data_IF_854726062720
#
_entry.id   IF_854726062720
#
_cell.length_a   1.000
_cell.length_b   1.000
_cell.length_c   1.000
_cell.angle_alpha   90.00
_cell.angle_beta   90.00
_cell.angle_gamma   90.00
#
_symmetry.space_group_name_H-M   'P 1'
#
loop_
_entity.id
_entity.type
_entity.pdbx_description
1 polymer ?
#
# COMPACT_ATOMS: atom_id res chain seq x y z
N UNK A 1 2.14 -20.13 24.35
CA UNK A 1 2.46 -19.62 23.71
C UNK A 1 2.41 -19.30 22.10
N UNK A 2 2.90 -20.15 21.62
CA UNK A 2 2.74 -20.44 19.79
C UNK A 2 1.23 -20.63 19.50
N UNK A 3 0.16 -21.23 20.13
CA UNK A 3 -1.24 -20.76 19.82
C UNK A 3 -2.08 -20.08 20.27
N UNK A 4 -1.23 -19.32 21.48
CA UNK A 4 -1.94 -17.60 21.93
C UNK A 4 -1.68 -16.59 21.15
N UNK A 5 -0.96 -17.07 20.52
CA UNK A 5 -0.06 -15.81 19.09
C UNK A 5 -0.78 -16.00 18.10
N UNK A 6 -0.97 -17.23 17.76
CA UNK A 6 -1.83 -17.64 16.68
C UNK A 6 -3.18 -17.30 16.78
N UNK A 7 -4.07 -17.05 17.62
CA UNK A 7 -4.96 -17.10 18.41
C UNK A 7 -5.58 -15.40 18.07
N UNK A 8 -4.58 -15.09 18.83
CA UNK A 8 -4.87 -13.34 18.60
C UNK A 8 -4.64 -12.57 17.52
N UNK A 9 -3.21 -13.38 16.22
CA UNK A 9 -3.12 -12.39 15.03
C UNK A 9 -4.71 -12.90 14.63
N UNK A 10 -5.31 -13.94 14.90
CA UNK A 10 -6.77 -14.43 13.44
C UNK A 10 -7.72 -13.79 14.32
N UNK A 11 -7.74 -13.14 15.65
CA UNK A 11 -9.05 -12.74 16.03
C UNK A 11 -8.64 -11.37 15.57
N UNK A 12 -7.63 -10.68 16.02
CA UNK A 12 -7.47 -9.42 14.98
C UNK A 12 -8.14 -9.57 13.31
N UNK A 13 -7.65 -10.52 12.74
CA UNK A 13 -7.43 -10.31 11.23
C UNK A 13 -9.35 -10.23 11.11
N UNK A 14 -10.11 -11.49 11.99
CA UNK A 14 -11.17 -11.45 11.84
C UNK A 14 -12.26 -10.44 12.28
N UNK A 15 -11.77 -9.71 13.18
CA UNK A 15 -12.76 -8.78 13.56
C UNK A 15 -12.26 -7.39 12.85
N UNK A 16 -10.86 -7.31 12.55
CA UNK A 16 -10.81 -6.43 11.93
C UNK A 16 -11.69 -6.26 10.29
N UNK A 17 -12.03 -7.01 9.45
CA UNK A 17 -12.97 -7.64 8.55
C UNK A 17 -14.62 -7.44 8.75
N UNK A 18 -14.83 -8.26 10.11
CA UNK A 18 -16.04 -7.57 10.58
C UNK A 18 -16.57 -6.24 10.81
N UNK A 19 -15.48 -5.45 11.31
CA UNK A 19 -15.55 -4.18 12.14
C UNK A 19 -15.71 -3.07 10.38
N UNK A 20 -15.04 -3.80 9.18
CA UNK A 20 -15.04 -3.16 8.25
C UNK A 20 -16.63 -3.34 7.13
N UNK A 21 -16.92 -4.81 7.70
CA UNK A 21 -18.37 -4.91 7.11
C UNK A 21 -19.67 -4.20 7.75
N UNK A 22 -19.52 -3.90 9.24
CA UNK A 22 -20.50 -2.90 10.16
C UNK A 22 -19.94 -1.60 9.49
N UNK A 23 -19.13 -1.22 9.71
CA UNK A 23 -18.78 0.50 8.97
C UNK A 23 -19.38 0.79 7.76
N UNK A 24 -18.98 0.04 6.60
CA UNK A 24 -19.45 0.03 5.42
C UNK A 24 -20.44 0.04 5.51
N UNK A 25 -21.64 -0.91 5.89
CA UNK A 25 -22.81 -0.99 5.60
C UNK A 25 -23.29 0.37 6.07
N UNK A 26 -22.99 0.55 7.75
CA UNK A 26 -23.91 1.88 8.31
C UNK A 26 -23.38 2.90 7.52
N UNK A 27 -21.95 3.09 7.09
CA UNK A 27 -22.07 4.82 6.41
C UNK A 27 -22.65 4.60 4.97
N UNK A 28 -22.77 3.40 3.70
CA UNK A 28 -23.26 3.05 2.63
C UNK A 28 -24.63 3.16 2.45
N UNK A 29 -25.51 2.79 3.86
CA UNK A 29 -26.79 2.90 4.11
C UNK A 29 -27.32 4.43 3.88
N UNK A 30 -26.53 5.56 5.24
CA UNK A 30 -26.62 6.54 5.44
C UNK A 30 -26.22 7.58 4.22
N UNK A 31 -25.10 7.29 3.38
CA UNK A 31 -24.72 8.18 2.25
C UNK A 31 -25.12 7.50 0.93
N UNK A 32 -26.14 6.54 1.33
CA UNK A 32 -26.57 5.88 -0.29
C UNK A 32 -26.08 5.59 -1.13
N UNK A 33 -24.40 5.27 -0.81
CA UNK A 33 -23.42 4.99 -1.75
C UNK A 33 -22.64 4.45 -1.19
N UNK A 34 -21.48 3.40 -1.94
CA UNK A 34 -21.00 2.89 -1.48
C UNK A 34 -19.45 3.81 -0.92
N UNK A 35 -19.29 4.09 0.45
CA UNK A 35 -18.13 5.11 1.52
C UNK A 35 -16.93 3.17 2.15
N UNK A 36 -16.06 2.93 1.39
CA UNK A 36 -15.04 2.44 2.11
C UNK A 36 -14.55 3.17 3.32
N UNK A 37 -14.72 2.51 4.60
CA UNK A 37 -14.37 3.17 5.95
C UNK A 37 -12.86 3.23 6.39
N UNK A 38 -12.40 4.31 6.85
CA UNK A 38 -11.15 4.29 7.38
C UNK A 38 -9.73 4.61 6.51
N UNK A 39 -8.65 4.35 6.95
CA UNK A 39 -7.12 4.70 5.91
C UNK A 39 -7.08 4.09 5.25
N UNK A 40 -7.38 2.52 5.04
CA UNK A 40 -6.81 1.22 4.23
C UNK A 40 -7.84 1.28 3.26
N UNK A 41 -7.35 0.99 1.70
CA UNK A 41 -8.12 0.25 1.03
C UNK A 41 -8.88 -0.97 0.59
N UNK A 42 -8.25 -1.55 1.48
CA UNK A 42 -8.73 -2.91 1.68
C UNK A 42 -9.89 -3.35 2.53
N UNK A 43 -10.80 -4.43 2.22
CA UNK A 43 -11.77 -4.89 3.23
C UNK A 43 -11.50 -4.85 4.66
N UNK A 44 -10.93 -3.91 5.52
CA UNK A 44 -10.57 -4.31 6.91
C UNK A 44 -10.72 -3.09 7.81
N UNK A 45 -10.90 -2.72 8.96
CA UNK A 45 -10.48 -2.10 9.33
C UNK A 45 -9.67 -2.07 10.76
N UNK A 46 -8.48 -1.80 10.58
CA UNK A 46 -7.62 -2.57 12.02
C UNK A 46 -7.55 -2.00 13.46
N UNK A 47 -8.77 -0.79 13.17
CA UNK A 47 -9.31 -0.02 14.20
C UNK A 47 -9.93 -1.00 15.35
N UNK A 48 -10.76 -1.96 14.30
CA UNK A 48 -11.84 -2.69 15.29
C UNK A 48 -11.34 -4.46 15.46
N UNK A 49 -10.36 -4.47 14.67
CA UNK A 49 -9.21 -5.59 15.25
C UNK A 49 -8.73 -5.26 16.22
N UNK A 50 -7.94 -4.03 16.75
CA UNK A 50 -7.32 -4.00 18.27
C UNK A 50 -8.74 -3.99 19.04
N UNK A 51 -9.70 -2.75 18.79
CA UNK A 51 -11.09 -2.56 19.86
C UNK A 51 -11.32 -4.36 20.42
N UNK A 52 -11.47 -5.58 19.24
CA UNK A 52 -11.98 -6.57 19.67
C UNK A 52 -11.09 -7.01 20.74
N UNK A 53 -9.87 -7.36 20.20
CA UNK A 53 -8.59 -7.61 21.15
C UNK A 53 -8.65 -7.22 23.07
N UNK A 54 -8.35 -5.22 22.60
CA UNK A 54 -8.63 -4.77 23.89
C UNK A 54 -10.04 -5.23 24.78
N UNK A 55 -11.12 -5.59 23.88
CA UNK A 55 -12.48 -5.59 24.71
C UNK A 55 -12.31 -6.98 25.07
N UNK A 56 -12.11 -8.26 24.49
CA UNK A 56 -11.90 -9.48 24.80
C UNK A 56 -11.00 -9.20 26.21
N UNK A 57 -9.62 -8.78 26.45
CA UNK A 57 -8.73 -9.16 27.71
C UNK A 57 -9.57 -8.07 28.44
N UNK A 58 -10.84 -7.18 28.37
CA UNK A 58 -11.24 -6.49 29.28
C UNK A 58 -12.58 -7.20 30.00
N UNK A 59 -12.96 -8.17 28.81
CA UNK A 59 -13.89 -8.82 29.31
C UNK A 59 -13.63 -10.10 30.22
N UNK A 60 -12.80 -10.79 29.88
CA UNK A 60 -11.89 -11.43 30.86
C UNK A 60 -11.83 -11.27 32.28
N UNK A 61 -11.34 -9.98 32.05
CA UNK A 61 -10.57 -9.29 33.78
C UNK A 61 -12.15 -8.67 34.46
N UNK A 62 -13.40 -8.65 33.87
CA UNK A 62 -14.29 -8.13 34.48
C UNK A 62 -15.28 -8.89 34.58
N UNK A 63 -14.71 -10.22 34.54
CA UNK A 63 -15.97 -11.73 34.56
C UNK A 63 -16.71 -11.39 36.07
N UNK A 64 -18.01 -11.56 36.29
CA UNK A 64 -18.54 -11.39 37.21
C UNK A 64 -18.72 -9.67 38.31
N UNK A 65 -18.47 -8.80 37.60
CA UNK A 65 -18.66 -7.55 37.83
C UNK A 65 -19.70 -6.81 37.57
N UNK A 66 -20.35 -5.86 38.20
CA UNK A 66 -21.34 -5.57 38.31
C UNK A 66 -21.72 -4.51 36.43
N UNK A 67 -22.71 -4.94 36.10
CA UNK A 67 -23.04 -4.14 34.77
C UNK A 67 -22.51 -3.00 34.51
N UNK A 68 -22.83 -1.69 35.56
CA UNK A 68 -22.21 -0.32 35.41
C UNK A 68 -21.20 -0.30 35.55
N UNK A 69 -19.90 -0.80 36.02
CA UNK A 69 -18.55 -1.43 35.95
C UNK A 69 -17.53 -1.71 34.51
N UNK A 70 -18.50 -2.28 33.95
CA UNK A 70 -18.42 -3.26 32.66
C UNK A 70 -18.64 -1.84 31.92
N UNK A 71 -19.94 -1.39 32.07
CA UNK A 71 -20.04 -0.23 30.78
C UNK A 71 -19.38 1.29 31.04
N UNK A 72 -18.49 1.71 32.42
CA UNK A 72 -17.70 2.56 32.42
C UNK A 72 -16.44 1.73 31.53
N UNK A 73 -15.89 0.66 32.26
CA UNK A 73 -14.82 0.28 31.38
C UNK A 73 -14.79 0.21 29.79
N UNK A 74 -16.38 -0.39 29.41
CA UNK A 74 -16.34 0.05 27.76
C UNK A 74 -16.08 1.61 26.98
N UNK A 75 -16.89 2.04 27.99
CA UNK A 75 -16.74 4.10 27.50
C UNK A 75 -15.37 4.37 27.13
N UNK A 76 -14.51 4.19 28.46
CA UNK A 76 -13.16 4.40 28.23
C UNK A 76 -12.33 3.87 27.28
N UNK A 77 -12.80 2.26 27.23
CA UNK A 77 -11.95 1.93 26.28
C UNK A 77 -12.21 2.20 24.92
N UNK A 78 -13.63 2.10 24.04
CA UNK A 78 -13.54 2.48 23.47
C UNK A 78 -13.91 4.35 22.62
N UNK A 79 -14.57 4.60 23.58
CA UNK A 79 -13.80 6.30 23.34
C UNK A 79 -12.69 6.53 23.77
N UNK A 80 -11.41 6.39 24.31
CA UNK A 80 -10.33 6.30 24.03
C UNK A 80 -9.72 5.78 23.34
N UNK A 81 -9.60 4.48 22.23
CA UNK A 81 -9.97 4.28 21.14
C UNK A 81 -9.84 4.78 20.04
N UNK A 82 -10.80 5.38 20.17
CA UNK A 82 -11.61 6.71 18.54
C UNK A 82 -11.11 7.80 19.20
N UNK A 83 -10.88 7.86 20.26
CA UNK A 83 -10.05 9.43 20.28
C UNK A 83 -8.61 9.69 20.06
N UNK A 84 -7.80 8.23 20.58
CA UNK A 84 -6.50 8.36 20.17
C UNK A 84 -6.33 8.18 19.10
N UNK A 85 -7.10 6.87 18.40
CA UNK A 85 -6.89 7.08 16.84
C UNK A 85 -7.53 8.53 15.69
N UNK A 86 -8.11 9.41 16.21
CA UNK A 86 -8.43 10.70 15.61
C UNK A 86 -7.19 11.34 15.99
N UNK A 87 -6.84 11.91 17.07
CA UNK A 87 -5.64 12.35 17.56
C UNK A 87 -4.18 11.68 16.58
N UNK A 88 -3.99 10.85 16.40
CA UNK A 88 -3.04 9.85 15.70
C UNK A 88 -2.88 10.78 13.91
N UNK A 89 -4.44 10.54 13.67
CA UNK A 89 -4.63 11.04 12.00
C UNK A 89 -4.49 12.69 12.04
N UNK A 90 -4.55 13.34 13.42
CA UNK A 90 -4.63 14.70 12.98
C UNK A 90 -3.17 14.83 12.97
N UNK A 91 -2.26 14.48 13.86
CA UNK A 91 -0.64 14.61 13.94
C UNK A 91 -0.18 14.23 12.25
N UNK A 92 -0.38 12.75 11.87
CA UNK A 92 -0.16 12.21 10.45
C UNK A 92 -0.85 13.55 9.70
N UNK A 93 -1.16 14.09 9.96
CA UNK A 93 -2.32 15.08 8.55
C UNK A 93 -3.07 14.73 7.57
N UNK A 94 -3.27 13.30 8.38
CA UNK A 94 -4.72 12.53 7.24
C UNK A 94 -5.61 12.73 7.37
N UNK A 95 -6.57 13.16 6.06
CA UNK A 95 -8.19 13.35 6.15
C UNK A 95 -8.64 12.62 7.13
N UNK A 96 -9.63 13.76 7.92
CA UNK A 96 -10.37 12.89 9.11
C UNK A 96 -11.20 11.92 8.57
N UNK A 97 -11.25 10.54 9.40
CA UNK A 97 -11.69 9.70 9.18
C UNK A 97 -13.33 9.60 9.46
N UNK A 98 -13.47 10.70 10.51
CA UNK A 98 -14.63 11.04 10.79
C UNK A 98 -14.71 12.32 11.23
N UNK A 99 -16.14 13.20 11.35
CA UNK A 99 -15.97 14.25 12.30
C UNK A 99 -17.58 14.38 12.88
N UNK A 100 -17.23 14.52 13.97
CA UNK A 100 -18.50 14.70 14.96
C UNK A 100 -18.78 16.33 15.80
N UNK A 101 -18.16 17.33 14.88
CA UNK A 101 -18.51 18.35 15.49
C UNK A 101 -19.51 19.48 15.04
N UNK A 102 -20.43 18.83 14.80
CA UNK A 102 -21.67 18.94 14.48
C UNK A 102 -22.95 17.80 15.68
N UNK A 103 -21.97 17.46 16.27
CA UNK A 103 -22.76 16.23 17.30
C UNK A 103 -22.64 17.56 18.03
N UNK A 104 -23.44 17.43 19.55
CA UNK A 104 -23.16 17.99 20.96
C UNK A 104 -22.39 16.83 22.12
N UNK A 105 -22.14 18.02 22.88
CA UNK A 105 -20.44 17.31 23.54
C UNK A 105 -19.32 16.59 22.82
N UNK A 106 -19.34 17.40 21.73
CA UNK A 106 -18.14 16.66 21.19
C UNK A 106 -16.54 17.24 21.35
N UNK A 107 -15.82 16.64 21.13
CA UNK A 107 -14.27 17.25 21.61
C UNK A 107 -13.56 17.25 20.18
N UNK A 108 -13.29 18.64 19.62
CA UNK A 108 -12.15 18.78 18.30
C UNK A 108 -13.25 17.84 17.42
N UNK A 109 -14.24 17.76 16.99
CA UNK A 109 -14.85 16.74 16.22
C UNK A 109 -14.14 15.09 16.40
N UNK A 110 -13.18 15.03 17.04
CA UNK A 110 -12.82 13.47 16.89
C UNK A 110 -14.04 12.29 17.94
N UNK A 111 -14.85 12.55 19.00
CA UNK A 111 -15.32 12.42 19.77
C UNK A 111 -16.87 12.70 20.41
N UNK A 112 -17.58 12.07 20.52
CA UNK A 112 -18.90 12.71 20.78
C UNK A 112 -19.26 11.62 22.02
N UNK A 113 -20.69 12.38 23.25
CA UNK A 113 -21.39 11.92 24.02
C UNK A 113 -22.22 10.45 23.14
N UNK A 114 -22.81 11.06 21.75
CA UNK A 114 -23.77 10.13 21.41
C UNK A 114 -23.45 8.54 20.74
N UNK A 115 -21.96 9.09 20.08
CA UNK A 115 -21.39 7.72 19.20
C UNK A 115 -20.26 6.96 21.12
N UNK A 116 -20.23 7.47 21.93
CA UNK A 116 -19.70 6.85 22.93
C UNK A 116 -20.93 5.81 23.48
N UNK A 117 -21.88 6.32 23.36
CA UNK A 117 -23.08 5.33 24.17
C UNK A 117 -23.51 4.40 23.27
N UNK A 118 -23.52 4.61 21.20
CA UNK A 118 -23.24 3.42 20.82
C UNK A 118 -22.14 2.69 21.19
N UNK A 119 -20.88 3.00 21.33
CA UNK A 119 -20.17 2.18 21.46
C UNK A 119 -20.07 1.19 22.76
N UNK A 120 -20.42 1.64 23.88
CA UNK A 120 -20.68 1.19 24.51
C UNK A 120 -21.98 -0.22 24.87
N UNK A 121 -22.83 0.19 24.27
CA UNK A 121 -23.86 -0.47 23.26
C UNK A 121 -23.48 -1.58 22.40
N UNK A 122 -22.24 -1.54 21.57
CA UNK A 122 -21.28 -2.31 20.64
C UNK A 122 -20.62 -3.68 21.47
N UNK A 123 -19.80 -2.41 22.54
CA UNK A 123 -19.38 -3.32 23.36
C UNK A 123 -20.21 -4.47 24.29
N UNK A 124 -21.40 -3.68 24.73
CA UNK A 124 -22.06 -5.22 25.19
C UNK A 124 -22.48 -6.55 24.12
N UNK A 125 -22.94 -6.25 23.06
CA UNK A 125 -23.06 -6.37 22.22
C UNK A 125 -22.06 -7.70 21.46
N UNK A 126 -20.64 -7.10 21.79
CA UNK A 126 -20.48 -7.91 21.32
C UNK A 126 -19.68 -8.93 22.83
N UNK A 127 -19.58 -8.63 23.93
CA UNK A 127 -19.55 -9.35 24.85
C UNK A 127 -20.85 -10.57 25.14
N UNK A 128 -21.59 -10.43 25.09
CA UNK A 128 -23.03 -11.24 24.82
C UNK A 128 -23.59 -12.07 23.66
N UNK A 129 -23.46 -11.69 22.32
CA UNK A 129 -24.04 -11.73 21.43
C UNK A 129 -22.92 -12.39 20.28
N UNK A 130 -21.49 -11.64 20.23
CA UNK A 130 -20.51 -11.94 19.24
C UNK A 130 -19.70 -13.06 19.78
N UNK A 131 -19.46 -12.90 21.41
CA UNK A 131 -18.15 -13.30 21.45
C UNK A 131 -18.21 -15.22 22.10
N UNK A 132 -19.51 -15.31 22.04
CA UNK A 132 -19.99 -16.47 22.66
C UNK A 132 -19.78 -17.54 21.30
N UNK A 133 -20.41 -17.04 20.16
CA UNK A 133 -20.25 -18.35 18.78
C UNK A 133 -18.96 -17.84 18.48
N UNK A 134 -18.48 -16.79 18.59
CA UNK A 134 -16.90 -17.00 18.10
C UNK A 134 -15.67 -17.68 18.78
N UNK A 135 -15.98 -17.77 19.95
CA UNK A 135 -15.13 -17.98 20.58
C UNK A 135 -15.51 -20.32 20.17
N UNK A 136 -16.58 -20.35 20.15
CA UNK A 136 -16.90 -21.80 19.62
C UNK A 136 -16.56 -22.02 18.35
N UNK A 137 -16.04 -20.88 17.37
CA UNK A 137 -15.43 -21.27 16.04
C UNK A 137 -14.20 -21.17 16.35
N UNK A 138 -13.31 -20.44 17.09
CA UNK A 138 -11.78 -20.40 17.59
C UNK A 138 -11.46 -21.61 17.61
N UNK A 139 -11.97 -22.59 18.60
CA UNK A 139 -12.16 -23.95 18.89
C UNK A 139 -11.98 -24.75 17.71
N UNK A 140 -13.32 -24.46 16.86
CA UNK A 140 -13.50 -25.30 15.54
C UNK A 140 -12.02 -25.37 14.80
N UNK A 141 -11.83 -24.35 14.00
CA UNK A 141 -10.67 -24.49 13.02
C UNK A 141 -9.01 -24.44 13.73
N UNK A 142 -8.65 -25.37 12.69
CA UNK A 142 -7.14 -25.50 13.12
C UNK A 142 -5.93 -24.42 13.38
N UNK A 143 -4.64 -24.81 14.75
CA UNK A 143 -4.33 -23.25 14.37
C UNK A 143 -3.66 -23.41 12.70
N UNK A 144 -3.57 -24.32 12.04
CA UNK A 144 -2.66 -23.81 10.85
C UNK A 144 -3.75 -22.94 9.76
N UNK A 145 -5.24 -23.10 9.70
CA UNK A 145 -5.60 -22.46 9.15
C UNK A 145 -6.16 -20.95 9.50
N UNK A 146 -6.27 -20.84 10.99
CA UNK A 146 -6.03 -19.87 11.57
C UNK A 146 -4.42 -18.81 10.97
N UNK A 147 -3.39 -19.71 11.43
CA UNK A 147 -1.95 -19.16 11.22
C UNK A 147 -2.06 -18.83 9.40
N UNK A 148 -2.62 -19.32 8.67
CA UNK A 148 -3.01 -18.92 7.41
C UNK A 148 -3.21 -17.80 6.95
N UNK A 149 -4.32 -17.72 7.37
CA UNK A 149 -5.41 -16.84 7.87
C UNK A 149 -5.53 -15.05 8.14
N UNK A 150 -4.69 -15.91 9.01
CA UNK A 150 -4.04 -14.43 9.85
C UNK A 150 -3.05 -13.99 9.14
N UNK A 151 -1.86 -14.68 8.79
CA UNK A 151 -0.93 -14.08 8.25
C UNK A 151 -0.91 -13.44 6.56
N UNK A 152 -1.88 -14.14 5.97
CA UNK A 152 -2.55 -13.38 4.40
C UNK A 152 -2.85 -12.03 4.86
N UNK A 153 -3.53 -12.34 5.70
CA UNK A 153 -4.84 -10.65 6.10
C UNK A 153 -3.93 -9.77 6.29
N UNK A 154 -3.10 -9.86 7.48
CA UNK A 154 -2.22 -9.24 8.18
C UNK A 154 -1.25 -8.68 6.64
N UNK A 155 -0.17 -9.67 6.20
CA UNK A 155 0.07 -8.83 4.81
C UNK A 155 -0.27 -8.09 3.79
N UNK A 156 -1.42 -8.77 3.30
CA UNK A 156 -2.05 -7.54 2.54
C UNK A 156 -2.61 -5.84 3.75
N UNK A 157 -2.79 -6.03 4.20
CA UNK A 157 -2.86 -5.20 5.24
C UNK A 157 -1.67 -4.28 5.32
N UNK A 158 -0.90 -4.64 5.78
CA UNK A 158 0.58 -4.39 6.13
C UNK A 158 0.82 -3.41 4.61
N UNK A 159 0.95 -4.41 3.14
CA UNK A 159 0.93 -3.46 1.99
C UNK A 159 0.12 -2.67 1.91
N UNK A 160 -1.42 -2.76 1.98
CA UNK A 160 -2.09 -1.20 1.47
C UNK A 160 -1.93 -0.26 2.91
N UNK A 161 -0.92 -0.42 3.82
CA UNK A 161 -0.85 0.48 4.20
C UNK A 161 0.57 1.25 4.28
N UNK A 162 1.58 0.05 3.84
CA UNK A 162 2.76 0.71 3.19
C UNK A 162 2.43 1.43 1.85
N UNK A 163 1.56 0.81 1.13
CA UNK A 163 1.18 2.05 -0.33
C UNK A 163 0.36 3.13 -0.03
N UNK A 164 -0.45 2.99 1.17
CA UNK A 164 -0.65 4.57 1.59
C UNK A 164 0.13 5.80 2.05
N UNK A 165 0.68 5.04 3.05
CA UNK A 165 2.24 5.38 3.84
C UNK A 165 3.03 6.61 2.91
N UNK A 166 3.26 5.48 1.98
CA UNK A 166 4.06 5.79 0.92
C UNK A 166 3.06 7.31 -0.23
N UNK A 167 2.08 7.07 -0.59
CA UNK A 167 1.51 7.69 -0.96
C UNK A 167 1.26 8.94 -0.63
N UNK A 168 1.08 9.24 0.63
CA UNK A 168 1.08 10.16 1.61
C UNK A 168 2.50 10.88 1.66
N UNK A 169 3.46 10.32 1.59
CA UNK A 169 5.18 10.17 2.34
C UNK A 169 5.73 11.54 0.42
N UNK A 170 5.08 11.16 -0.73
CA UNK A 170 5.15 11.64 -1.89
C UNK A 170 4.06 12.47 -2.40
N UNK A 171 3.20 13.08 -1.04
CA UNK A 171 2.11 13.90 -1.47
C UNK A 171 2.96 15.03 -1.06
N UNK A 172 3.14 16.35 -2.64
CA UNK A 172 3.51 17.12 -2.31
C UNK A 172 2.55 18.72 -2.48
N UNK A 173 2.74 19.42 -1.96
CA UNK A 173 1.93 20.69 -2.33
C UNK A 173 2.07 21.20 -3.60
N UNK A 174 0.94 21.53 -4.38
CA UNK A 174 0.96 22.20 -6.01
C UNK A 174 2.47 22.70 -6.13
N UNK A 175 2.76 23.72 -5.52
CA UNK A 175 3.69 24.50 -5.91
C UNK A 175 5.36 23.71 -5.27
N UNK A 176 5.44 22.56 -4.52
CA UNK A 176 6.42 21.80 -4.54
C UNK A 176 6.35 21.24 -5.43
N UNK A 177 5.81 20.47 -6.12
CA UNK A 177 5.51 19.57 -7.28
C UNK A 177 6.21 20.71 -8.35
N UNK A 178 6.02 21.32 -8.74
CA UNK A 178 6.42 21.98 -9.74
C UNK A 178 7.88 22.40 -9.78
N UNK A 179 8.00 22.52 -8.33
CA UNK A 179 9.56 22.88 -8.31
C UNK A 179 10.47 21.73 -8.46
N UNK A 180 10.12 20.70 -8.02
CA UNK A 180 11.24 19.52 -7.92
C UNK A 180 10.54 19.02 -9.19
N UNK A 181 9.96 18.92 -10.04
CA UNK A 181 9.39 18.66 -11.67
C UNK A 181 10.71 19.44 -12.59
N UNK A 182 10.62 20.59 -12.27
CA UNK A 182 11.82 21.40 -13.14
C UNK A 182 13.01 20.91 -12.34
N UNK A 183 13.44 20.64 -11.76
CA UNK A 183 14.45 20.21 -10.99
C UNK A 183 14.84 18.55 -11.27
N UNK A 184 14.01 17.63 -11.63
CA UNK A 184 14.06 16.56 -12.03
C UNK A 184 14.18 16.88 -13.77
N UNK A 185 13.61 17.65 -14.04
CA UNK A 185 14.26 17.58 -15.71
C UNK A 185 14.91 18.05 -16.13
N UNK A 186 15.71 19.17 -15.11
CA UNK A 186 16.74 19.63 -15.54
C UNK A 186 18.08 18.78 -15.43
N UNK A 187 18.08 17.78 -14.51
CA UNK A 187 18.79 16.94 -14.07
C UNK A 187 18.62 15.87 -15.18
N UNK A 188 17.92 15.53 -15.36
CA UNK A 188 17.34 14.07 -16.06
C UNK A 188 17.63 14.59 -18.02
N UNK A 189 17.29 15.75 -18.56
CA UNK A 189 17.47 16.09 -19.78
C UNK A 189 18.90 16.07 -20.54
N UNK A 190 20.22 15.89 -20.29
CA UNK A 190 21.05 15.73 -20.72
C UNK A 190 21.12 14.25 -21.32
N UNK A 191 21.06 13.36 -19.94
CA UNK A 191 20.78 11.87 -20.24
C UNK A 191 19.41 11.31 -21.45
N UNK A 192 18.56 12.15 -20.98
CA UNK A 192 17.70 12.09 -22.26
C UNK A 192 17.68 12.33 -23.33
N UNK A 193 18.18 13.02 -23.68
CA UNK A 193 18.64 14.04 -24.83
C UNK A 193 19.59 13.08 -25.57
N UNK A 194 20.53 12.21 -25.11
CA UNK A 194 21.41 11.18 -25.77
C UNK A 194 20.58 10.30 -26.76
N UNK A 195 20.99 9.77 -28.07
CA UNK A 195 20.24 8.85 -28.62
C UNK A 195 20.27 7.47 -28.42
N UNK A 196 21.07 7.27 -27.75
CA UNK A 196 21.21 5.94 -27.07
C UNK A 196 19.95 5.61 -25.68
N UNK A 197 20.06 6.50 -25.17
CA UNK A 197 19.23 6.46 -24.48
C UNK A 197 17.48 6.58 -25.06
N UNK A 198 17.24 7.81 -25.48
CA UNK A 198 16.09 7.76 -26.68
C UNK A 198 15.54 6.73 -26.90
N UNK A 199 16.78 5.99 -27.71
CA UNK A 199 16.43 4.57 -28.59
C UNK A 199 15.50 3.40 -27.29
N UNK A 200 15.47 3.94 -26.06
CA UNK A 200 15.15 3.08 -25.24
C UNK A 200 13.49 3.24 -25.24
N UNK A 201 12.68 3.96 -26.18
CA UNK A 201 11.79 4.10 -26.49
C UNK A 201 11.13 3.10 -27.51
N UNK A 202 11.89 2.19 -28.24
CA UNK A 202 11.76 1.31 -29.07
C UNK A 202 12.07 -0.37 -28.70
N UNK A 203 11.86 -0.34 -27.71
CA UNK A 203 12.37 -1.26 -26.57
C UNK A 203 10.98 -1.80 -25.31
N UNK A 204 10.16 -3.14 -26.05
CA UNK A 204 9.66 -3.39 -24.90
C UNK A 204 9.84 -3.26 -23.55
N UNK A 205 9.34 -2.99 -22.59
CA UNK A 205 9.60 -3.73 -21.21
C UNK A 205 9.29 -4.63 -20.62
N UNK A 206 7.43 -4.23 -19.86
CA UNK A 206 6.59 -5.15 -19.86
C UNK A 206 5.26 -4.31 -19.88
N UNK A 207 4.44 -5.73 -20.44
CA UNK A 207 2.58 -5.71 -21.21
C UNK A 207 2.70 -4.00 -21.49
N UNK A 208 3.26 -3.60 -22.69
CA UNK A 208 2.76 -2.36 -23.70
C UNK A 208 3.27 -1.14 -22.61
N UNK A 209 4.48 -0.83 -21.95
CA UNK A 209 5.02 0.22 -21.29
C UNK A 209 6.89 -0.35 -22.25
N UNK A 210 7.29 1.15 -22.76
CA UNK A 210 8.49 1.08 -23.16
C UNK A 210 9.62 0.98 -22.11
N UNK A 211 10.73 0.62 -22.96
CA UNK A 211 11.68 0.99 -21.27
C UNK A 211 11.79 2.37 -21.08
N UNK A 212 12.12 3.35 -21.98
CA UNK A 212 12.22 4.57 -21.62
C UNK A 212 11.25 5.42 -20.73
N UNK A 213 9.82 4.40 -20.91
CA UNK A 213 8.68 4.80 -19.84
C UNK A 213 9.03 4.69 -18.26
N UNK A 214 9.99 3.34 -18.16
CA UNK A 214 10.16 2.50 -17.39
C UNK A 214 10.86 3.16 -16.51
N UNK A 215 12.55 3.30 -17.11
CA UNK A 215 13.43 4.23 -16.56
C UNK A 215 13.01 5.60 -15.90
N UNK A 216 12.06 6.34 -16.83
CA UNK A 216 11.87 7.82 -16.53
C UNK A 216 10.99 7.79 -15.20
N UNK A 217 10.17 6.80 -14.95
CA UNK A 217 8.97 6.79 -14.20
C UNK A 217 10.09 6.25 -12.65
N UNK A 218 11.03 4.27 -12.80
CA UNK A 218 11.69 4.85 -12.03
C UNK A 218 12.46 5.99 -10.91
N UNK A 219 13.15 6.69 -12.12
CA UNK A 219 13.89 7.67 -11.81
C UNK A 219 13.15 8.79 -11.49
N UNK A 220 11.95 9.57 -12.03
CA UNK A 220 11.20 10.30 -11.02
C UNK A 220 10.79 9.72 -9.63
N UNK A 221 10.38 8.52 -9.51
CA UNK A 221 9.86 8.22 -8.61
C UNK A 221 11.09 8.59 -7.22
N UNK A 222 12.35 7.91 -7.56
CA UNK A 222 13.51 7.65 -6.73
C UNK A 222 13.74 8.90 -6.59
N UNK A 223 13.99 10.00 -7.59
CA UNK A 223 13.97 11.43 -7.43
C UNK A 223 13.07 12.09 -6.26
N UNK A 224 12.37 11.75 -6.37
CA UNK A 224 11.46 11.91 -5.23
C UNK A 224 11.46 11.79 -3.55
N UNK A 225 11.90 10.46 -3.35
CA UNK A 225 12.39 9.42 -2.51
C UNK A 225 13.63 10.18 -1.97
N UNK A 226 14.60 10.41 -2.71
CA UNK A 226 15.94 10.96 -2.71
C UNK A 226 15.95 12.73 -2.19
N UNK A 227 14.83 13.02 -2.51
CA UNK A 227 14.56 14.77 -2.01
C UNK A 227 14.07 14.46 -1.06
N UNK A 228 13.09 13.72 -0.52
CA UNK A 228 12.83 13.45 0.94
C UNK A 228 13.71 13.20 1.93
N UNK A 229 14.54 12.43 1.29
CA UNK A 229 15.43 11.48 2.43
C UNK A 229 16.89 12.37 2.47
N UNK A 230 16.88 13.49 1.54
CA UNK A 230 17.85 14.64 1.70
C UNK A 230 19.14 13.68 0.91
N UNK A 231 19.01 12.77 0.04
CA UNK A 231 20.30 11.99 -0.65
C UNK A 231 20.36 12.64 -2.34
N UNK A 232 21.50 12.21 -2.26
CA UNK A 232 22.17 12.71 -3.80
C UNK A 232 21.43 12.20 -4.95
N UNK A 233 20.24 13.59 -5.15
CA UNK A 233 19.25 13.11 -6.51
C UNK A 233 19.69 13.43 -7.56
N UNK A 234 20.79 14.19 -7.75
CA UNK A 234 21.33 14.19 -9.10
C UNK A 234 22.05 12.49 -9.45
N UNK A 235 22.86 11.89 -8.31
CA UNK A 235 23.00 10.26 -8.83
C UNK A 235 21.97 9.61 -9.09
N UNK A 236 21.29 9.49 -8.49
CA UNK A 236 19.93 9.19 -8.36
C UNK A 236 19.28 9.40 -9.75
N UNK A 237 19.18 10.02 -10.31
CA UNK A 237 18.40 10.27 -11.50
C UNK A 237 19.22 10.09 -12.86
N UNK A 238 20.27 10.21 -12.49
CA UNK A 238 21.51 9.50 -13.70
C UNK A 238 21.47 8.03 -13.27
N UNK A 239 21.88 7.56 -12.25
CA UNK A 239 22.08 6.13 -12.44
C UNK A 239 20.40 5.39 -12.43
N UNK A 240 19.31 5.90 -12.31
CA UNK A 240 18.14 5.47 -12.44
C UNK A 240 17.75 5.28 -14.08
N UNK A 241 18.02 6.55 -14.76
CA UNK A 241 17.50 6.12 -16.60
C UNK A 241 18.61 5.92 -17.09
N UNK A 242 19.92 5.05 -16.36
CA UNK A 242 20.87 4.29 -17.02
C UNK A 242 20.69 2.56 -16.84
N UNK A 243 20.04 2.48 -15.40
CA UNK A 243 19.63 1.24 -14.92
C UNK A 243 19.72 0.17 -16.04
N UNK A 244 18.95 -0.12 -17.02
CA UNK A 244 18.38 -0.83 -17.81
C UNK A 244 18.72 -0.51 -19.15
N UNK A 245 19.89 0.32 -19.70
CA UNK A 245 20.19 0.50 -20.62
C UNK A 245 20.81 -0.62 -21.52
N UNK A 246 19.69 -1.17 -22.09
CA UNK A 246 20.19 -2.22 -23.01
C UNK A 246 19.24 -2.17 -23.98
N UNK A 247 19.85 -3.04 -25.41
CA UNK A 247 18.89 -2.79 -26.96
C UNK A 247 18.36 -4.01 -27.18
N UNK A 248 18.05 -4.85 -26.29
CA UNK A 248 17.24 -6.39 -26.87
C UNK A 248 16.22 -6.61 -26.12
N UNK A 249 15.11 -7.52 -26.81
CA UNK A 249 14.02 -7.87 -26.24
C UNK A 249 14.18 -9.14 -25.61
N UNK A 250 14.51 -8.91 -24.27
CA UNK A 250 14.82 -9.94 -22.80
C UNK A 250 13.94 -11.49 -23.08
N UNK A 251 12.67 -11.59 -23.76
CA UNK A 251 11.94 -12.49 -23.83
C UNK A 251 11.86 -13.27 -25.08
N UNK A 252 12.84 -12.74 -26.26
CA UNK A 252 12.83 -13.61 -27.12
C UNK A 252 14.67 -13.73 -27.69
N UNK A 253 15.23 -12.19 -27.42
CA UNK A 253 16.54 -12.15 -27.39
C UNK A 253 17.65 -11.98 -26.40
N UNK A 254 18.72 -11.90 -26.50
CA UNK A 254 19.56 -11.68 -25.26
C UNK A 254 20.70 -13.23 -24.84
N UNK A 255 21.02 -12.33 -23.18
CA UNK A 255 22.05 -13.52 -23.03
C UNK A 255 20.78 -14.60 -22.05
N UNK A 256 21.34 -15.59 -21.71
CA UNK A 256 20.35 -16.50 -20.42
C UNK A 256 20.84 -16.07 -19.35
N UNK A 257 19.45 -16.12 -18.66
CA UNK A 257 19.76 -15.51 -17.25
C UNK A 257 19.72 -14.23 -16.98
N UNK A 258 18.72 -13.24 -17.77
CA UNK A 258 19.10 -12.15 -18.30
C UNK A 258 18.98 -11.14 -16.97
N UNK A 259 17.98 -11.31 -15.95
CA UNK A 259 18.27 -10.96 -14.61
C UNK A 259 19.00 -11.04 -13.58
N UNK A 260 20.29 -11.51 -14.14
CA UNK A 260 21.57 -11.65 -13.05
C UNK A 260 22.98 -11.19 -14.46
N UNK A 261 21.90 -10.90 -15.25
CA UNK A 261 23.14 -10.19 -16.19
C UNK A 261 23.03 -8.66 -16.66
N UNK A 262 21.86 -8.35 -16.81
CA UNK A 262 21.21 -7.07 -17.78
C UNK A 262 22.14 -5.73 -17.05
N UNK A 263 22.13 -5.82 -15.92
CA UNK A 263 22.94 -4.69 -14.77
C UNK A 263 24.48 -4.42 -15.42
N UNK A 264 25.08 -6.03 -15.78
CA UNK A 264 26.50 -5.47 -15.90
C UNK A 264 26.12 -4.91 -17.72
N UNK A 265 25.34 -5.46 -18.37
CA UNK A 265 25.74 -5.08 -19.67
C UNK A 265 25.04 -3.64 -19.92
N UNK A 266 24.16 -2.94 -19.05
CA UNK A 266 23.83 -1.77 -18.82
C UNK A 266 24.94 -0.82 -18.02
N UNK A 267 25.62 -1.41 -17.25
CA UNK A 267 26.75 -0.39 -16.69
C UNK A 267 27.79 -0.60 -17.78
N UNK A 268 27.98 -1.49 -18.42
CA UNK A 268 29.37 -1.30 -19.73
C UNK A 268 28.67 -0.46 -20.53
N UNK A 269 27.12 -0.39 -21.17
CA UNK A 269 26.87 0.67 -21.88
C UNK A 269 26.63 2.22 -21.26
N UNK A 270 26.26 2.26 -20.02
CA UNK A 270 26.17 3.37 -19.68
C UNK A 270 27.77 4.24 -19.75
N UNK A 271 29.10 3.38 -19.60
CA UNK A 271 30.17 3.89 -19.26
C UNK A 271 30.49 4.43 -20.76
N UNK A 272 29.88 4.01 -21.80
CA UNK A 272 30.38 4.16 -23.57
C UNK A 272 29.71 5.40 -23.30
N UNK A 273 28.54 6.35 -22.74
CA UNK A 273 27.90 7.41 -23.35
C UNK A 273 28.28 8.45 -22.42
N UNK A 274 28.41 8.27 -20.88
CA UNK A 274 29.03 9.15 -20.21
C UNK A 274 29.61 8.62 -19.15
N UNK A 275 30.28 9.66 -18.38
CA UNK A 275 31.11 9.55 -16.59
C UNK A 275 30.00 9.29 -16.30
N UNK A 276 30.59 8.44 -15.48
CA UNK A 276 29.89 7.55 -14.22
C UNK A 276 30.90 7.60 -12.97
N UNK A 277 30.04 8.24 -11.63
CA UNK A 277 30.46 8.13 -10.80
C UNK A 277 30.92 6.69 -9.82
N UNK A 278 31.03 6.66 -8.96
CA UNK A 278 31.37 5.08 -7.80
C UNK A 278 29.50 5.27 -7.62
N UNK A 279 29.07 5.88 -7.10
CA UNK A 279 27.86 5.88 -6.64
C UNK A 279 26.88 5.69 -8.09
N UNK A 280 26.67 6.55 -8.82
CA UNK A 280 25.72 5.80 -10.23
C UNK A 280 26.23 4.41 -10.92
N UNK A 281 27.77 3.95 -10.95
CA UNK A 281 28.39 2.59 -11.46
C UNK A 281 27.43 1.90 -10.35
N UNK A 282 27.15 2.22 -8.75
CA UNK A 282 26.51 1.28 -8.13
C UNK A 282 25.14 0.95 -8.11
N UNK A 283 24.11 2.24 -8.35
CA UNK A 283 23.14 2.38 -8.33
C UNK A 283 22.59 1.37 -10.06
N UNK A 284 23.35 1.29 -10.79
CA UNK A 284 23.69 0.97 -12.21
C UNK A 284 23.76 -1.01 -12.03
N UNK A 285 24.45 -1.01 -11.28
CA UNK A 285 24.76 -2.58 -10.68
C UNK A 285 24.12 -3.17 -9.83
N UNK A 286 23.35 -2.70 -9.07
CA UNK A 286 22.67 -3.42 -7.57
C UNK A 286 21.17 -3.10 -8.06
N UNK A 287 20.41 -2.34 -9.39
CA UNK A 287 19.26 -2.13 -8.81
C UNK A 287 18.34 -3.75 -8.79
N UNK A 288 18.59 -4.59 -9.07
CA UNK A 288 18.46 -5.92 -8.80
C UNK A 288 18.06 -6.72 -7.45
N UNK A 289 19.29 -5.55 -6.53
CA UNK A 289 18.72 -6.63 -5.42
C UNK A 289 17.32 -6.46 -4.88
N UNK A 290 17.04 -7.72 -4.60
CA UNK A 290 18.01 -9.00 -3.87
C UNK A 290 18.14 -10.06 -4.72
N UNK A 291 17.99 -9.65 -6.43
CA UNK A 291 18.35 -11.15 -6.85
C UNK A 291 19.46 -10.37 -7.51
N UNK A 292 20.07 -9.97 -7.69
CA UNK A 292 21.26 -9.60 -7.26
C UNK A 292 22.11 -9.57 -5.64
N UNK A 293 22.56 -10.72 -5.38
CA UNK A 293 22.83 -11.26 -4.10
C UNK A 293 23.66 -10.61 -3.24
N UNK A 294 24.94 -9.20 -3.96
CA UNK A 294 25.57 -8.45 -3.41
C UNK A 294 24.54 -6.92 -2.96
N UNK A 295 24.52 -6.96 -2.05
CA UNK A 295 23.44 -5.49 -1.67
C UNK A 295 23.99 -4.15 -2.18
N UNK A 296 23.38 -3.72 -2.23
CA UNK A 296 23.66 -1.71 -2.69
C UNK A 296 24.56 -1.32 -1.83
N UNK A 297 25.76 -0.55 -2.03
CA UNK A 297 26.77 0.31 -1.09
C UNK A 297 25.90 1.53 -0.53
N UNK A 298 25.39 2.25 -1.35
CA UNK A 298 24.75 3.37 -1.18
C UNK A 298 23.24 3.70 -0.86
N UNK A 299 22.96 4.49 0.07
CA UNK A 299 21.18 4.70 -0.10
C UNK A 299 20.82 4.97 -1.40
N UNK A 300 21.02 5.58 -2.07
CA UNK A 300 20.63 6.06 -3.11
C UNK A 300 20.86 4.29 -4.01
N UNK A 301 21.48 3.48 -4.14
CA UNK A 301 21.25 2.57 -5.17
C UNK A 301 19.72 1.83 -3.80
N UNK A 302 20.17 2.11 -3.00
CA UNK A 302 18.90 0.99 -2.07
C UNK A 302 17.63 1.78 -2.92
N UNK A 303 17.19 3.27 -2.80
CA UNK A 303 16.00 3.79 -2.88
C UNK A 303 15.94 3.29 -4.87
N UNK A 304 16.42 3.15 -5.48
CA UNK A 304 16.47 2.96 -7.05
C UNK A 304 15.94 1.49 -7.36
N UNK A 305 16.73 0.42 -6.47
CA UNK A 305 16.14 -1.06 -6.42
C UNK A 305 14.97 -1.19 -6.16
N UNK A 306 14.42 -0.87 -4.63
CA UNK A 306 13.54 -0.77 -4.32
C UNK A 306 12.22 0.18 -4.97
N UNK A 307 12.31 1.23 -5.72
CA UNK A 307 11.42 1.80 -6.90
C UNK A 307 11.46 1.16 -8.07
N UNK A 308 12.05 0.64 -8.62
CA UNK A 308 12.19 -0.34 -9.41
C UNK A 308 11.64 -1.77 -9.82
N UNK A 309 12.02 -2.33 -8.63
CA UNK A 309 11.37 -3.74 -7.98
C UNK A 309 9.32 -3.16 -7.95
N UNK A 310 8.95 -2.20 -7.57
CA UNK A 310 7.39 -1.68 -6.94
C UNK A 310 7.30 -0.78 -8.08
N UNK A 311 7.95 -0.45 -9.66
CA UNK A 311 7.48 -0.40 -10.42
C UNK A 311 6.80 -1.35 -11.23
N UNK A 312 7.84 -1.90 -11.24
CA UNK A 312 7.84 -3.41 -12.32
C UNK A 312 6.69 -4.85 -11.71
N UNK A 313 6.86 -4.88 -10.77
CA UNK A 313 5.41 -5.26 -9.93
C UNK A 313 4.47 -4.55 -10.04
N UNK A 314 3.86 -3.27 -9.76
CA UNK A 314 2.78 -2.52 -10.26
C UNK A 314 2.35 -2.58 -11.86
N UNK A 315 3.19 -2.48 -12.47
CA UNK A 315 2.94 -2.39 -14.15
C UNK A 315 2.17 -4.18 -14.49
N UNK A 316 2.67 -4.98 -13.75
CA UNK A 316 2.37 -6.49 -13.83
C UNK A 316 0.68 -6.79 -13.29
N UNK A 317 1.24 -6.09 -12.15
CA UNK A 317 -0.80 -6.05 -11.45
C UNK A 317 -1.93 -5.39 -12.48
N UNK A 318 -1.66 -3.83 -12.77
CA UNK A 318 -1.78 -3.19 -12.99
C UNK A 318 -3.22 -2.98 -14.30
N UNK A 319 -3.13 -4.26 -15.77
CA UNK A 319 -3.37 -4.23 -16.70
C UNK A 319 -4.81 -5.23 -16.71
N UNK A 320 -4.64 -6.54 -15.01
CA UNK A 320 -5.50 -7.05 -15.13
C UNK A 320 -7.34 -6.30 -15.18
N UNK A 321 -7.39 -5.04 -14.61
CA UNK A 321 -8.20 -4.18 -14.79
C UNK A 321 -8.56 -3.55 -16.51
N UNK A 322 -7.37 -3.39 -16.92
CA UNK A 322 -7.98 -2.66 -18.47
C UNK A 322 -8.01 -3.96 -18.83
N UNK A 323 -7.50 -5.03 -18.92
CA UNK A 323 -8.03 -6.33 -20.22
C UNK A 323 -9.65 -6.99 -19.18
N UNK A 324 -10.01 -6.71 -18.16
CA UNK A 324 -11.42 -6.49 -17.71
C UNK A 324 -12.32 -6.12 -18.28
N UNK A 325 -11.85 -4.76 -18.66
CA UNK A 325 -12.56 -4.10 -19.41
C UNK A 325 -12.63 -4.22 -21.19
N UNK A 326 -11.46 -4.22 -21.41
CA UNK A 326 -11.50 -4.31 -23.19
C UNK A 326 -12.23 -5.79 -23.09
N UNK A 327 -12.17 -6.73 -22.43
CA UNK A 327 -13.12 -7.98 -22.85
C UNK A 327 -14.15 -8.05 -22.52
N UNK A 328 -14.97 -7.10 -21.21
CA UNK A 328 -16.17 -6.77 -21.84
C UNK A 328 -16.80 -5.46 -22.46
N UNK A 329 -15.94 -4.85 -22.94
CA UNK A 329 -16.39 -4.58 -24.42
C UNK A 329 -16.10 -4.92 -25.49
N UNK A 330 -15.16 -5.77 -25.26
CA UNK A 330 -15.53 -6.68 -26.71
C UNK A 330 -16.44 -7.83 -26.68
N UNK A 331 -17.56 -8.48 -25.78
CA UNK A 331 -18.14 -8.82 -25.46
C UNK A 331 -19.44 -8.04 -25.91
N UNK A 332 -20.00 -7.10 -25.49
CA UNK A 332 -20.88 -6.17 -25.50
C UNK A 332 -20.79 -5.50 -27.17
N UNK A 333 -19.75 -5.57 -27.49
CA UNK A 333 -19.96 -5.17 -29.15
C UNK A 333 -19.76 -6.34 -30.09
N UNK A 334 -19.61 -7.79 -29.44
CA UNK A 334 -19.90 -8.73 -30.44
C UNK A 334 -21.69 -9.36 -29.89
N UNK A 335 -22.45 -8.82 -29.04
CA UNK A 335 -23.63 -9.39 -29.12
C UNK A 335 -24.84 -8.61 -29.89
N UNK A 336 -24.00 -7.46 -30.57
CA UNK A 336 -24.91 -5.68 -31.11
C UNK A 336 -24.89 -6.60 -32.53
N UNK A 337 -23.72 -7.00 -33.23
CA UNK A 337 -23.49 -8.06 -34.47
C UNK A 337 -24.52 -9.02 -34.83
N UNK A 338 -24.81 -9.46 -33.88
CA UNK A 338 -25.68 -11.08 -34.39
C UNK A 338 -26.94 -10.91 -34.44
N UNK A 339 -28.06 -9.58 -34.43
CA UNK A 339 -29.53 -9.99 -34.85
C UNK A 339 -29.88 -9.17 -36.16
N UNK A 340 -29.26 -9.29 -37.42
CA UNK A 340 -29.46 -8.73 -37.99
C UNK A 340 -28.96 -10.07 -39.43
N UNK A 341 -29.69 -11.13 -39.46
CA UNK A 341 -30.11 -11.89 -40.55
C UNK A 341 -30.63 -13.62 -40.45
N UNK A 342 -31.85 -13.39 -40.46
CA UNK A 342 -33.00 -13.86 -41.79
C UNK A 342 -34.15 -14.20 -40.61
#
# INVERSE_FOLDING_TARGET
>A
MTADVVNMFFSFSFFSILGWMLEVSYRSVRDKRFVNPGLLKGPYLPLYGTGALILMVAVSMLQGSYVLTKALAYLIITTGLELGCGLIGEYFSQPRLWDYSDQRFNYRGHICLKFSIYWILLAFAFEYLLLPPYQSMLILFSPAFKGLFAGVTVSIMLMDFLAVAIRHFLCLAPKEKTLLETQFIDTARPLLELPEVAKLSQYEHHRGKTRLEHVKEVAYLSFLWGKRLSLDSEAIVRGALLHDLFYYDWLHEGPRLHGFRHHNIALKNARQITSLTEKEADIIKKHMWPLTIVPPRYRESLVVSLVDTFCSARDYLSVKKQDKHAKAAAVCVGSESGDKKR
#
